data_IF_488245308200
#
_entry.id   IF_488245308200
#
_cell.length_a   1.000
_cell.length_b   1.000
_cell.length_c   1.000
_cell.angle_alpha   90.00
_cell.angle_beta   90.00
_cell.angle_gamma   90.00
#
_symmetry.space_group_name_H-M   'P 1'
#
loop_
_entity.id
_entity.type
_entity.pdbx_description
1 polymer ?
#
# COMPACT_ATOMS: atom_id res chain seq x y z
N UNK A 1 40.14 11.11 46.45
CA UNK A 1 38.82 12.13 46.72
C UNK A 1 38.73 12.71 45.01
N UNK A 2 39.68 12.49 44.16
CA UNK A 2 39.88 13.08 42.77
C UNK A 2 38.89 12.82 42.01
N UNK A 3 38.29 11.33 41.94
CA UNK A 3 37.63 10.11 41.04
C UNK A 3 36.44 10.12 41.10
N UNK A 4 35.31 11.48 42.42
CA UNK A 4 34.46 11.88 41.78
C UNK A 4 33.93 13.32 42.22
N UNK A 5 32.46 13.44 41.32
CA UNK A 5 31.71 14.67 41.31
C UNK A 5 30.60 14.63 41.73
N UNK A 6 30.40 16.28 42.14
CA UNK A 6 29.24 16.50 42.65
C UNK A 6 28.27 17.10 41.66
N UNK A 7 27.31 15.87 41.79
CA UNK A 7 26.06 16.50 40.93
C UNK A 7 24.72 16.65 41.77
N UNK A 8 23.96 17.92 41.88
CA UNK A 8 22.72 18.03 42.45
C UNK A 8 23.32 16.97 44.05
N UNK A 9 24.02 17.38 44.38
CA UNK A 9 23.77 17.58 46.12
C UNK A 9 24.50 15.66 46.28
N UNK A 10 24.60 15.09 45.05
CA UNK A 10 25.20 13.46 45.26
C UNK A 10 26.89 14.07 44.69
N UNK A 11 27.15 12.66 44.98
CA UNK A 11 28.87 11.91 44.63
C UNK A 11 28.30 11.31 43.61
N UNK A 12 29.23 10.98 42.44
CA UNK A 12 29.49 10.30 41.46
C UNK A 12 30.70 9.90 40.84
N UNK A 13 31.25 8.61 40.43
CA UNK A 13 32.38 8.36 39.79
C UNK A 13 32.50 8.69 38.69
N UNK A 14 33.77 8.97 38.25
CA UNK A 14 33.75 9.77 36.91
C UNK A 14 33.61 8.38 35.50
N UNK A 15 33.65 7.55 35.90
CA UNK A 15 33.61 6.31 35.10
C UNK A 15 31.84 5.56 35.07
N UNK A 16 31.14 6.58 35.76
CA UNK A 16 29.94 6.20 35.36
C UNK A 16 29.69 5.90 33.99
N UNK A 17 28.48 4.90 33.55
CA UNK A 17 28.10 4.96 31.70
C UNK A 17 26.64 5.97 31.97
N UNK A 18 25.84 5.85 32.75
CA UNK A 18 24.48 6.12 33.16
C UNK A 18 24.25 7.19 34.09
N UNK A 19 23.92 8.26 33.91
CA UNK A 19 22.64 9.35 34.79
C UNK A 19 21.89 9.95 34.65
N UNK A 20 20.91 9.64 35.89
CA UNK A 20 19.98 9.96 35.50
C UNK A 20 19.35 11.23 36.04
N UNK A 21 18.92 11.96 36.11
CA UNK A 21 18.06 13.51 36.47
C UNK A 21 17.05 13.93 36.19
N UNK A 22 16.36 13.27 36.18
CA UNK A 22 14.62 12.83 35.74
C UNK A 22 14.41 13.59 37.04
N UNK A 23 12.88 14.49 37.02
CA UNK A 23 12.23 14.73 38.17
C UNK A 23 12.92 15.73 39.06
N UNK A 24 14.11 16.49 38.51
CA UNK A 24 14.45 16.92 39.66
C UNK A 24 14.25 18.49 40.07
N UNK A 25 13.14 19.25 39.22
CA UNK A 25 12.88 20.57 38.81
C UNK A 25 14.13 21.41 38.88
N UNK A 26 14.85 20.59 38.07
CA UNK A 26 16.37 21.31 37.36
C UNK A 26 15.85 22.43 36.61
N UNK A 27 16.26 23.90 36.73
CA UNK A 27 16.14 24.75 36.02
C UNK A 27 17.30 25.12 34.49
N UNK A 28 18.82 24.73 34.95
CA UNK A 28 19.56 24.30 34.67
C UNK A 28 19.98 22.97 34.67
N UNK A 29 20.94 22.55 33.61
CA UNK A 29 21.79 21.31 33.79
C UNK A 29 23.41 21.72 34.36
N UNK A 30 23.14 20.39 35.69
CA UNK A 30 24.49 20.80 36.18
C UNK A 30 25.83 21.12 35.63
N UNK A 31 26.32 22.27 35.66
CA UNK A 31 27.88 22.37 35.06
C UNK A 31 28.68 21.58 34.86
N UNK A 32 29.17 20.89 36.07
CA UNK A 32 29.83 19.87 36.57
C UNK A 32 29.11 18.43 35.21
N UNK A 33 28.47 18.59 34.83
CA UNK A 33 28.08 16.79 34.14
C UNK A 33 29.61 16.68 33.16
N UNK A 34 30.31 17.54 32.46
CA UNK A 34 30.93 17.83 31.85
C UNK A 34 31.99 16.94 32.41
N UNK A 35 32.55 16.88 33.54
CA UNK A 35 33.38 15.78 34.12
C UNK A 35 33.19 14.08 33.76
N UNK A 36 31.76 13.55 33.94
CA UNK A 36 31.51 12.38 33.31
C UNK A 36 31.68 11.98 31.61
N UNK A 37 33.28 11.74 31.17
CA UNK A 37 33.31 11.49 29.88
C UNK A 37 32.91 10.19 29.19
N UNK A 38 32.81 9.55 30.60
CA UNK A 38 32.05 7.98 30.16
C UNK A 38 30.54 7.83 29.85
N UNK A 39 30.06 8.35 30.27
CA UNK A 39 28.93 8.77 29.56
C UNK A 39 28.51 7.97 28.82
N UNK A 40 27.18 7.08 28.92
CA UNK A 40 26.61 6.79 27.48
C UNK A 40 25.33 6.87 27.36
N UNK A 41 24.64 7.14 28.60
CA UNK A 41 23.05 7.23 28.69
C UNK A 41 22.88 8.79 29.60
N UNK A 42 22.03 9.94 29.53
CA UNK A 42 21.80 10.63 30.31
C UNK A 42 20.56 11.03 30.25
N UNK A 43 19.69 11.06 31.03
CA UNK A 43 18.49 11.16 31.21
C UNK A 43 18.44 12.34 32.04
N UNK A 44 17.12 13.73 31.06
CA UNK A 44 17.23 14.90 31.93
C UNK A 44 15.65 15.58 31.54
N UNK A 45 14.98 14.22 31.71
CA UNK A 45 13.51 14.58 31.25
C UNK A 45 13.02 14.79 32.69
N UNK A 46 11.12 15.01 32.52
CA UNK A 46 10.49 15.79 33.30
C UNK A 46 11.20 16.89 34.43
N UNK A 47 12.08 17.94 33.86
CA UNK A 47 12.41 19.20 34.68
C UNK A 47 11.64 20.45 33.91
N UNK A 48 12.41 21.25 34.34
CA UNK A 48 11.76 22.71 34.26
C UNK A 48 13.22 23.70 33.07
N UNK A 49 13.83 22.99 32.23
CA UNK A 49 14.89 23.31 31.95
C UNK A 49 14.31 24.14 30.63
N UNK A 50 14.74 25.52 30.17
CA UNK A 50 14.20 26.76 29.58
C UNK A 50 15.34 26.66 28.57
N UNK A 51 16.38 26.25 28.34
CA UNK A 51 17.89 26.30 28.05
C UNK A 51 18.43 25.48 27.87
N UNK A 52 19.64 24.84 27.43
CA UNK A 52 20.67 24.39 26.84
C UNK A 52 22.11 25.61 26.93
N UNK A 53 22.66 25.51 28.12
CA UNK A 53 24.09 26.14 27.85
C UNK A 53 25.50 25.61 27.06
N UNK A 54 25.63 26.82 26.30
CA UNK A 54 26.54 25.95 25.25
C UNK A 54 27.76 25.42 25.69
N UNK A 55 28.12 24.35 24.73
CA UNK A 55 28.72 23.48 24.89
C UNK A 55 29.22 22.52 26.35
N UNK A 56 27.86 22.37 26.87
CA UNK A 56 27.64 21.42 27.86
C UNK A 56 27.51 20.06 28.23
N UNK A 57 27.97 19.58 26.79
CA UNK A 57 27.74 18.33 26.30
C UNK A 57 29.23 17.75 25.66
N UNK A 58 30.11 18.82 25.47
CA UNK A 58 30.90 18.65 24.18
C UNK A 58 32.19 17.55 24.83
N UNK A 59 32.34 17.58 26.00
CA UNK A 59 33.06 15.98 26.63
C UNK A 59 32.40 15.03 26.70
N UNK A 60 31.06 14.69 26.94
CA UNK A 60 30.09 13.60 26.38
C UNK A 60 30.32 12.60 24.95
N UNK A 61 31.45 12.43 24.40
CA UNK A 61 31.56 12.55 23.16
C UNK A 61 31.35 10.85 23.19
N UNK A 62 30.67 9.57 24.35
CA UNK A 62 30.80 8.48 24.58
C UNK A 62 28.90 8.53 24.41
N UNK A 63 28.71 9.62 24.53
CA UNK A 63 26.89 9.22 24.80
C UNK A 63 25.91 8.49 23.69
N UNK A 64 25.26 7.71 23.71
CA UNK A 64 24.03 6.76 22.92
C UNK A 64 22.83 7.60 23.20
N UNK A 65 22.83 7.73 23.97
CA UNK A 65 21.07 7.94 24.61
C UNK A 65 21.46 9.19 25.27
N UNK A 66 20.27 10.55 24.80
CA UNK A 66 20.28 11.99 25.76
C UNK A 66 18.87 11.86 25.59
N UNK A 67 17.95 11.98 26.91
CA UNK A 67 16.63 12.91 27.06
C UNK A 67 16.65 13.51 27.60
N UNK A 68 16.11 14.69 26.58
CA UNK A 68 15.70 16.00 27.23
C UNK A 68 13.98 15.98 27.14
N UNK A 69 12.95 15.30 26.81
CA UNK A 69 11.66 14.89 26.87
C UNK A 69 11.08 15.83 28.39
N UNK A 70 9.89 16.46 28.27
CA UNK A 70 9.16 17.08 29.21
C UNK A 70 9.87 18.30 29.77
N UNK A 71 10.05 18.96 29.30
CA UNK A 71 11.08 20.12 29.41
C UNK A 71 10.26 21.44 28.80
N UNK A 72 10.95 22.86 29.29
CA UNK A 72 10.47 23.77 28.75
C UNK A 72 11.39 24.80 27.33
N UNK A 73 12.05 23.61 26.59
CA UNK A 73 13.64 24.18 25.63
C UNK A 73 12.41 24.83 24.60
N UNK A 74 12.96 26.66 24.51
CA UNK A 74 11.77 26.84 23.44
C UNK A 74 13.19 26.77 22.16
N UNK A 75 14.35 26.77 22.09
CA UNK A 75 15.52 26.52 20.87
C UNK A 75 16.43 26.02 21.33
N UNK A 76 16.72 25.31 20.39
CA UNK A 76 18.43 24.45 20.89
C UNK A 76 19.43 25.04 19.66
N UNK A 77 20.68 25.51 20.20
CA UNK A 77 21.57 26.41 19.86
C UNK A 77 22.19 25.68 18.70
N UNK A 78 22.95 26.13 17.35
CA UNK A 78 23.34 25.42 16.24
C UNK A 78 24.61 24.57 16.27
N UNK A 79 25.11 24.55 18.08
CA UNK A 79 26.49 23.76 17.94
C UNK A 79 26.11 22.56 19.16
N UNK A 80 25.07 22.77 19.68
CA UNK A 80 24.67 21.90 20.68
C UNK A 80 24.89 20.58 20.91
N UNK A 81 24.96 19.70 19.19
CA UNK A 81 25.09 18.37 19.51
C UNK A 81 26.25 17.92 18.82
N UNK A 82 27.28 18.92 18.43
CA UNK A 82 27.98 18.60 17.34
C UNK A 82 29.19 17.38 17.69
N UNK A 83 29.42 17.60 19.23
CA UNK A 83 30.77 16.37 19.67
C UNK A 83 29.85 15.20 20.07
N UNK A 84 28.45 14.70 19.80
CA UNK A 84 27.63 14.08 20.34
C UNK A 84 27.44 12.85 19.43
N UNK A 85 28.64 12.39 18.69
CA UNK A 85 28.88 11.41 17.53
C UNK A 85 28.42 10.35 17.20
N UNK A 86 28.68 9.63 18.70
CA UNK A 86 28.19 8.44 18.98
C UNK A 86 26.63 8.58 19.44
N UNK A 87 25.81 9.59 19.26
CA UNK A 87 24.64 9.63 19.63
C UNK A 87 23.64 8.47 18.95
N UNK A 88 23.17 7.56 19.31
CA UNK A 88 22.30 6.80 18.59
C UNK A 88 20.57 7.14 18.64
N UNK A 89 20.05 7.62 20.07
CA UNK A 89 18.68 8.18 20.59
C UNK A 89 18.72 9.62 21.15
N UNK A 90 17.95 10.61 20.65
CA UNK A 90 17.51 11.82 21.01
C UNK A 90 16.26 11.72 21.67
N UNK A 91 15.77 12.05 22.25
CA UNK A 91 14.55 12.72 22.71
C UNK A 91 14.45 13.61 23.42
N UNK A 92 13.56 14.46 22.54
CA UNK A 92 12.83 16.05 22.82
C UNK A 92 11.27 16.57 23.14
N UNK A 93 10.90 15.36 22.88
CA UNK A 93 9.50 15.85 23.10
C UNK A 93 8.77 16.29 24.16
N UNK A 94 7.74 17.01 24.09
CA UNK A 94 7.08 17.47 25.25
C UNK A 94 7.96 18.46 25.50
N UNK A 95 8.36 19.58 24.42
CA UNK A 95 8.80 21.03 24.98
C UNK A 95 8.48 21.78 24.19
N UNK A 96 8.77 23.02 23.77
CA UNK A 96 8.40 24.14 22.90
C UNK A 96 9.07 24.93 22.06
N UNK A 97 10.03 23.76 21.52
CA UNK A 97 10.47 24.29 20.19
C UNK A 97 9.89 24.41 18.88
N UNK A 98 10.45 25.46 18.41
CA UNK A 98 9.16 26.17 17.37
C UNK A 98 10.22 25.84 15.99
N UNK A 99 11.36 25.02 15.78
CA UNK A 99 12.36 24.68 15.12
C UNK A 99 13.31 23.42 15.45
N UNK A 100 13.70 22.59 14.35
CA UNK A 100 14.66 21.59 14.52
C UNK A 100 15.99 21.90 14.35
N UNK A 101 16.72 22.16 15.22
CA UNK A 101 17.66 22.14 15.13
C UNK A 101 19.04 22.02 14.35
N UNK A 102 18.99 22.97 13.53
CA UNK A 102 20.19 22.26 11.73
C UNK A 102 20.95 21.60 12.18
N UNK A 103 21.68 21.56 13.36
CA UNK A 103 23.00 20.33 13.41
C UNK A 103 22.93 18.83 13.94
N UNK A 104 21.34 18.94 13.60
CA UNK A 104 20.79 17.24 14.18
C UNK A 104 21.30 16.35 12.83
N UNK A 105 21.46 16.75 11.66
CA UNK A 105 22.08 16.10 10.52
C UNK A 105 23.46 15.39 10.71
N UNK A 106 24.11 16.29 11.71
CA UNK A 106 25.52 15.65 12.34
C UNK A 106 25.68 14.39 13.02
N UNK A 107 23.89 14.15 13.16
CA UNK A 107 23.76 12.92 14.27
C UNK A 107 24.22 11.81 13.29
N UNK A 108 25.39 11.28 12.48
CA UNK A 108 25.04 10.54 11.49
C UNK A 108 24.69 8.89 12.07
N UNK A 109 25.29 8.81 13.61
CA UNK A 109 24.03 7.67 13.97
C UNK A 109 23.24 7.30 14.64
N UNK A 110 22.60 8.36 14.48
CA UNK A 110 20.88 8.54 15.06
C UNK A 110 20.34 7.33 14.44
N UNK A 111 19.74 6.63 15.35
CA UNK A 111 18.86 5.67 14.97
C UNK A 111 17.30 6.03 15.29
N UNK A 112 16.94 6.84 16.55
CA UNK A 112 15.70 7.22 17.04
C UNK A 112 16.02 9.08 17.42
N UNK A 113 15.03 9.56 16.74
CA UNK A 113 14.76 10.99 17.07
C UNK A 113 13.02 10.73 16.55
N UNK A 114 13.07 11.91 18.61
CA UNK A 114 11.81 12.14 19.11
C UNK A 114 11.43 13.67 19.20
N UNK A 115 10.60 14.30 18.31
CA UNK A 115 10.42 15.22 18.21
C UNK A 115 8.93 16.09 18.34
N UNK A 116 7.94 15.51 19.13
CA UNK A 116 6.91 14.88 19.27
C UNK A 116 6.11 16.10 20.05
N UNK A 117 4.96 16.69 20.50
CA UNK A 117 4.83 17.48 21.40
C UNK A 117 5.46 18.62 21.41
N UNK A 118 5.75 19.34 20.46
CA UNK A 118 6.57 20.52 20.20
C UNK A 118 5.61 21.68 19.38
N UNK A 119 6.42 22.97 18.93
CA UNK A 119 5.45 23.91 17.97
C UNK A 119 6.12 23.91 16.86
N UNK A 120 6.88 22.74 16.15
CA UNK A 120 7.39 22.93 15.04
C UNK A 120 6.66 23.36 13.57
N UNK A 121 6.68 23.91 13.02
CA UNK A 121 6.18 25.07 12.08
C UNK A 121 6.43 24.42 10.48
N UNK A 122 7.47 23.76 10.48
CA UNK A 122 8.25 23.48 9.61
C UNK A 122 9.44 22.94 9.42
N UNK A 123 9.87 22.15 8.74
CA UNK A 123 11.26 20.92 8.05
C UNK A 123 11.93 21.89 7.31
N UNK A 124 13.12 22.25 7.58
CA UNK A 124 14.25 23.04 7.17
C UNK A 124 14.42 21.81 5.61
N UNK A 125 15.27 22.60 4.64
CA UNK A 125 15.99 21.57 4.02
C UNK A 125 17.30 21.18 4.44
N UNK A 126 17.42 19.74 3.64
CA UNK A 126 18.55 19.13 4.42
C UNK A 126 18.15 18.71 5.48
N UNK A 127 17.44 18.95 6.81
CA UNK A 127 17.64 18.70 8.10
C UNK A 127 17.79 17.22 8.41
N UNK A 128 17.32 16.14 7.55
CA UNK A 128 17.72 14.94 7.33
C UNK A 128 18.48 13.71 6.44
N UNK A 129 19.43 14.90 5.83
CA UNK A 129 20.54 14.15 4.85
C UNK A 129 21.04 13.43 5.32
N UNK A 130 21.59 13.67 5.91
CA UNK A 130 23.08 12.70 6.35
C UNK A 130 22.25 11.83 7.94
N UNK A 131 20.85 11.60 7.76
CA UNK A 131 20.55 10.53 8.61
C UNK A 131 20.01 9.36 7.95
N UNK A 132 21.15 8.18 7.97
CA UNK A 132 20.80 7.65 6.81
C UNK A 132 20.41 5.92 7.76
N UNK A 133 21.00 5.93 9.04
CA UNK A 133 20.64 5.05 10.13
C UNK A 133 19.50 5.05 10.81
N UNK A 134 18.56 6.37 10.39
CA UNK A 134 17.41 6.91 11.74
C UNK A 134 16.49 5.57 10.83
N UNK A 135 15.49 5.35 12.09
CA UNK A 135 14.86 3.93 11.85
C UNK A 135 13.32 4.74 12.21
N UNK A 136 13.42 5.76 13.45
CA UNK A 136 12.41 5.89 14.02
C UNK A 136 12.25 7.38 14.20
N UNK A 137 11.61 8.11 13.22
CA UNK A 137 11.15 9.55 13.64
C UNK A 137 9.78 10.26 13.67
N UNK A 138 9.51 10.61 15.05
CA UNK A 138 8.43 11.20 15.37
C UNK A 138 8.44 12.58 15.33
N UNK A 139 7.18 13.22 14.44
CA UNK A 139 7.54 14.48 14.35
C UNK A 139 5.75 14.90 15.11
N UNK A 140 5.22 14.25 15.53
CA UNK A 140 3.76 13.96 16.15
C UNK A 140 3.34 14.94 17.06
N UNK A 141 1.99 15.66 16.51
CA UNK A 141 1.55 17.03 18.25
C UNK A 141 2.23 18.26 17.83
N UNK A 142 2.69 18.62 16.06
CA UNK A 142 3.29 19.44 16.36
C UNK A 142 1.96 20.67 15.22
N UNK A 143 2.74 21.70 14.87
CA UNK A 143 1.97 22.31 13.76
C UNK A 143 2.74 22.62 12.06
N UNK A 144 2.89 21.70 12.20
CA UNK A 144 3.85 21.43 10.39
C UNK A 144 2.37 21.56 9.05
N UNK A 145 3.00 22.50 8.80
CA UNK A 145 1.78 23.07 7.41
C UNK A 145 1.91 22.13 6.41
N UNK A 146 3.02 21.73 5.83
CA UNK A 146 3.92 21.07 5.18
C UNK A 146 4.68 20.37 5.11
N UNK A 147 5.05 19.28 4.47
CA UNK A 147 5.94 18.82 3.77
C UNK A 147 6.59 18.80 2.75
N UNK A 148 8.11 19.22 2.21
CA UNK A 148 8.06 19.42 1.34
C UNK A 148 8.67 18.37 0.39
N UNK A 149 8.86 18.54 -0.67
CA UNK A 149 9.34 17.44 -1.70
C UNK A 149 10.83 16.81 -1.04
N UNK A 150 10.54 15.36 -1.07
CA UNK A 150 12.01 14.36 -0.91
C UNK A 150 12.45 14.88 0.86
N UNK A 151 11.91 15.81 1.64
CA UNK A 151 12.03 16.08 2.95
C UNK A 151 12.69 14.12 3.83
N UNK A 152 12.17 13.75 3.14
CA UNK A 152 12.86 12.10 3.97
C UNK A 152 13.46 11.39 3.01
N UNK A 153 13.55 11.83 1.95
CA UNK A 153 14.61 11.10 0.52
C UNK A 153 15.98 10.38 1.05
N UNK A 154 16.81 10.82 2.38
CA UNK A 154 17.72 10.41 2.63
C UNK A 154 17.59 9.24 3.94
N UNK A 155 16.22 9.00 4.69
CA UNK A 155 16.42 8.11 5.76
C UNK A 155 15.63 6.96 4.83
N UNK A 156 16.88 5.97 4.41
CA UNK A 156 16.67 4.88 3.52
C UNK A 156 16.18 3.83 4.92
N UNK A 157 16.75 3.91 5.80
CA UNK A 157 16.66 2.95 6.70
C UNK A 157 15.53 3.36 7.99
N UNK A 158 14.01 3.75 7.51
CA UNK A 158 13.25 4.20 8.32
C UNK A 158 12.15 3.09 8.42
N UNK A 159 11.81 2.69 9.63
CA UNK A 159 10.78 2.11 9.70
C UNK A 159 9.19 2.11 10.39
N UNK A 160 9.23 3.51 11.19
CA UNK A 160 8.38 4.41 11.62
C UNK A 160 8.83 5.58 11.68
N UNK A 161 7.74 6.20 10.85
CA UNK A 161 7.34 7.64 10.76
C UNK A 161 5.62 8.29 11.23
N UNK A 162 5.84 9.27 11.83
CA UNK A 162 4.93 9.80 12.41
C UNK A 162 4.92 11.05 12.52
N UNK A 163 3.35 11.46 11.60
CA UNK A 163 3.11 12.65 11.70
C UNK A 163 1.98 13.17 11.98
N UNK A 164 1.34 12.28 13.02
CA UNK A 164 -0.15 12.45 13.37
C UNK A 164 -0.40 13.96 14.25
N UNK A 165 -1.43 14.56 14.33
CA UNK A 165 -1.83 15.83 15.16
C UNK A 165 -1.19 16.95 14.36
N UNK A 166 -0.73 17.40 13.33
CA UNK A 166 -0.47 18.54 12.41
C UNK A 166 -1.59 19.19 11.40
N UNK A 167 -0.70 20.03 10.81
CA UNK A 167 -1.63 20.64 9.98
C UNK A 167 -1.54 20.45 8.43
N UNK A 168 -1.07 19.26 7.93
CA UNK A 168 -1.10 18.84 6.76
C UNK A 168 -2.12 19.12 6.03
N UNK A 169 -2.30 19.75 5.26
CA UNK A 169 -3.45 19.74 3.63
C UNK A 169 -3.50 18.84 2.44
N UNK A 170 -1.85 18.60 2.65
CA UNK A 170 -1.46 17.71 1.14
C UNK A 170 -0.25 16.75 1.50
N UNK A 171 -0.26 15.74 0.37
CA UNK A 171 1.13 15.24 -0.01
C UNK A 171 1.89 15.55 -0.53
N UNK A 172 2.67 15.86 -1.06
CA UNK A 172 3.55 16.04 -2.11
C UNK A 172 4.10 14.81 -2.66
N UNK A 173 4.47 15.33 -4.34
CA UNK A 173 4.67 13.89 -4.85
C UNK A 173 6.31 13.51 -4.57
N UNK A 174 6.47 12.21 -4.40
CA UNK A 174 7.60 11.51 -3.66
C UNK A 174 7.98 12.19 -2.65
N UNK A 175 7.72 12.26 -1.72
CA UNK A 175 7.18 12.69 -0.10
C UNK A 175 8.34 11.47 0.70
N UNK A 176 7.35 10.06 0.26
CA UNK A 176 8.19 8.69 0.97
C UNK A 176 8.49 7.30 -0.31
N UNK A 177 8.96 8.16 -1.30
CA UNK A 177 9.37 7.40 -2.69
C UNK A 177 10.48 6.46 -2.00
N UNK A 178 11.63 6.99 -1.17
CA UNK A 178 12.96 6.78 -0.89
C UNK A 178 12.52 5.59 0.59
N UNK A 179 11.54 5.25 0.98
CA UNK A 179 11.25 4.99 2.35
C UNK A 179 10.72 3.70 2.47
N UNK A 180 11.40 2.45 1.30
CA UNK A 180 10.66 1.35 1.49
C UNK A 180 10.90 0.08 2.03
N UNK A 181 11.77 0.46 3.83
CA UNK A 181 11.76 -0.18 4.66
C UNK A 181 10.69 0.18 5.94
N UNK A 182 9.86 1.30 5.28
CA UNK A 182 8.87 1.97 6.58
C UNK A 182 7.92 0.84 6.72
N UNK A 183 7.64 0.45 7.77
CA UNK A 183 6.31 -0.59 8.06
C UNK A 183 5.08 0.44 8.89
N UNK A 184 5.55 1.45 9.21
CA UNK A 184 4.37 2.28 10.42
C UNK A 184 4.92 3.76 9.66
N UNK A 185 3.35 4.34 9.40
CA UNK A 185 3.25 5.33 8.71
C UNK A 185 1.95 5.99 9.17
N UNK A 186 1.82 7.39 10.23
CA UNK A 186 0.82 7.90 11.06
C UNK A 186 0.92 9.23 10.32
N UNK A 187 -0.47 9.65 9.70
CA UNK A 187 -0.94 10.75 9.49
C UNK A 187 -2.15 11.00 9.70
N UNK A 188 -2.46 10.51 10.50
CA UNK A 188 -4.11 10.98 11.50
C UNK A 188 -4.23 12.61 12.25
N UNK A 189 -4.83 12.64 12.42
CA UNK A 189 -5.40 13.96 12.73
C UNK A 189 -4.91 15.16 12.15
N UNK A 190 -4.56 15.14 10.60
CA UNK A 190 -4.63 16.36 9.96
C UNK A 190 -5.66 16.89 9.36
N UNK A 191 -5.34 17.53 7.94
CA UNK A 191 -6.26 18.23 6.99
C UNK A 191 -6.23 17.76 5.55
N UNK A 192 -5.71 16.97 5.32
CA UNK A 192 -5.20 16.04 4.18
C UNK A 192 -7.00 15.94 3.56
N UNK A 193 -6.97 16.12 2.06
CA UNK A 193 -8.58 16.63 1.62
C UNK A 193 -8.78 15.28 0.75
N UNK A 194 -7.64 15.07 0.08
CA UNK A 194 -7.21 14.13 -1.28
C UNK A 194 -5.59 12.87 -0.62
N UNK A 195 -6.19 11.71 -1.36
CA UNK A 195 -4.48 11.12 -1.67
C UNK A 195 -4.38 10.71 -2.94
N UNK A 196 -3.07 10.96 -3.98
CA UNK A 196 -3.04 11.22 -4.72
C UNK A 196 -3.01 10.09 -5.35
N UNK A 197 -3.16 9.45 -7.12
CA UNK A 197 -2.45 8.34 -7.38
C UNK A 197 -0.92 7.91 -6.70
N UNK A 198 -0.27 6.91 -6.64
CA UNK A 198 1.14 6.80 -6.76
C UNK A 198 1.68 6.56 -5.10
N UNK A 199 0.90 7.43 -4.52
CA UNK A 199 1.66 8.50 -3.26
C UNK A 199 2.41 7.42 -2.54
N UNK A 200 2.28 6.09 -2.19
CA UNK A 200 2.10 5.18 -0.96
C UNK A 200 3.39 3.96 -2.34
N UNK A 201 3.14 4.29 -3.63
CA UNK A 201 3.58 3.01 -4.57
C UNK A 201 4.76 2.32 -4.67
N UNK A 202 5.88 3.03 -3.54
CA UNK A 202 7.39 2.81 -3.08
C UNK A 202 7.16 2.10 -1.70
N UNK A 203 6.05 2.18 -1.05
CA UNK A 203 6.32 1.19 0.44
C UNK A 203 5.81 0.49 0.85
N UNK A 204 6.68 -0.97 0.00
CA UNK A 204 6.57 -1.81 -0.11
C UNK A 204 6.42 -2.65 0.92
N UNK A 205 6.86 -1.95 2.04
CA UNK A 205 7.01 -3.00 3.67
C UNK A 205 6.00 -2.84 4.20
N UNK A 206 5.25 -1.57 3.80
CA UNK A 206 4.02 -0.79 4.63
C UNK A 206 3.25 -2.22 5.28
N UNK A 207 3.21 -1.97 6.49
CA UNK A 207 2.57 -2.87 7.23
C UNK A 207 1.01 -1.91 8.21
N UNK A 208 0.82 -0.86 8.62
CA UNK A 208 0.37 0.06 9.22
C UNK A 208 0.10 1.80 8.22
N UNK A 209 -0.74 1.45 8.17
CA UNK A 209 -1.11 2.85 7.38
C UNK A 209 -2.17 3.73 8.32
N UNK A 210 -1.96 4.85 9.06
CA UNK A 210 -2.99 5.47 9.76
C UNK A 210 -3.45 7.05 8.87
N UNK A 211 -4.62 7.32 8.54
CA UNK A 211 -5.18 8.20 7.88
C UNK A 211 -6.54 8.94 8.91
N UNK A 212 -6.73 8.18 10.05
CA UNK A 212 -7.53 9.15 10.84
C UNK A 212 -7.84 10.28 11.14
N UNK A 213 -8.92 10.99 11.04
CA UNK A 213 -9.76 12.32 11.83
C UNK A 213 -8.45 13.19 10.62
N UNK A 214 -9.05 13.07 9.13
CA UNK A 214 -8.77 13.87 8.25
C UNK A 214 -9.87 14.30 7.38
N UNK A 215 -9.40 15.17 6.44
CA UNK A 215 -10.70 15.55 5.68
C UNK A 215 -10.82 15.02 4.24
N UNK A 216 -10.53 13.69 4.25
CA UNK A 216 -10.13 12.68 2.97
C UNK A 216 -11.25 12.66 2.48
N UNK A 217 -11.68 13.21 1.03
CA UNK A 217 -12.85 13.08 0.22
C UNK A 217 -12.90 11.71 -0.75
N UNK A 218 -11.04 11.91 -1.47
CA UNK A 218 -11.75 10.99 -2.28
C UNK A 218 -10.23 10.00 -2.19
N UNK A 219 -9.77 8.87 -2.27
CA UNK A 219 -8.80 8.60 -2.46
C UNK A 219 -8.15 7.66 -3.22
N UNK A 220 -7.35 8.19 -4.38
CA UNK A 220 -7.49 7.70 -5.75
C UNK A 220 -7.48 6.48 -6.29
N UNK A 221 -7.93 5.91 -7.22
CA UNK A 221 -7.23 4.43 -7.89
C UNK A 221 -5.92 4.21 -7.82
N UNK A 222 -5.46 3.27 -7.67
CA UNK A 222 -3.96 2.41 -8.07
C UNK A 222 -3.03 3.04 -6.43
N UNK A 223 -3.74 4.18 -5.73
CA UNK A 223 -3.02 3.98 -4.18
C UNK A 223 -2.67 3.04 -3.60
N UNK A 224 -3.20 2.02 -3.58
CA UNK A 224 -2.87 0.93 -2.74
C UNK A 224 -2.36 -0.21 -4.00
N UNK A 225 -1.79 -0.13 -4.56
CA UNK A 225 -1.30 -1.28 -5.87
C UNK A 225 -0.19 -2.11 -5.11
N UNK A 226 0.78 -1.20 -4.64
CA UNK A 226 1.92 -2.12 -4.43
C UNK A 226 2.14 -2.46 -2.95
N UNK A 227 0.84 -2.01 -1.73
CA UNK A 227 1.06 -2.19 -0.37
C UNK A 227 0.25 -3.75 -0.02
N UNK A 228 1.39 -4.85 -0.72
CA UNK A 228 0.66 -5.94 -0.56
C UNK A 228 1.64 -6.57 0.93
N UNK A 229 1.70 -5.54 1.84
CA UNK A 229 2.13 -6.04 2.78
C UNK A 229 1.49 -5.44 3.62
N UNK A 230 0.32 -4.49 3.39
CA UNK A 230 -0.41 -3.69 4.41
C UNK A 230 -1.47 -4.24 5.09
N UNK A 231 -1.01 -4.43 6.71
CA UNK A 231 -2.06 -5.54 7.21
C UNK A 231 -3.05 -4.51 8.10
N UNK A 232 -2.47 -3.37 8.43
CA UNK A 232 -3.88 -2.38 8.98
C UNK A 232 -4.43 -0.52 8.36
N UNK A 233 -5.22 -0.98 7.77
CA UNK A 233 -5.84 0.82 7.27
C UNK A 233 -6.56 1.45 8.05
N UNK A 234 -6.54 2.59 8.74
CA UNK A 234 -7.31 3.06 9.66
C UNK A 234 -7.64 4.48 8.33
N UNK A 235 -8.56 4.66 8.23
CA UNK A 235 -9.52 5.74 7.11
C UNK A 235 -10.85 6.54 8.30
N UNK A 236 -11.00 6.12 9.24
CA UNK A 236 -12.03 6.64 10.51
C UNK A 236 -12.00 8.28 10.43
N UNK A 237 -13.19 8.66 10.77
CA UNK A 237 -13.57 10.20 10.66
C UNK A 237 -13.28 10.77 9.72
N UNK A 238 -13.40 10.44 8.23
CA UNK A 238 -13.07 10.60 7.17
C UNK A 238 -14.08 11.87 6.33
N UNK A 239 -14.41 12.04 5.05
CA UNK A 239 -15.59 12.21 4.17
C UNK A 239 -15.76 11.73 3.20
N UNK A 240 -14.93 10.48 2.90
CA UNK A 240 -14.98 9.27 2.03
C UNK A 240 -16.07 9.03 1.26
N UNK A 241 -16.39 9.27 0.12
CA UNK A 241 -17.30 8.79 -0.35
C UNK A 241 -17.33 7.19 -1.07
N UNK A 242 -16.52 6.82 -1.43
CA UNK A 242 -16.27 5.23 -1.68
C UNK A 242 -14.62 4.83 -1.37
N UNK A 243 -14.39 3.48 -1.35
CA UNK A 243 -12.90 3.04 -1.41
C UNK A 243 -12.47 2.55 -2.96
N UNK A 244 -11.15 3.01 -3.22
CA UNK A 244 -10.91 2.47 -4.22
C UNK A 244 -10.83 1.22 -4.57
N UNK A 245 -11.01 0.15 -5.46
CA UNK A 245 -10.29 -1.25 -6.04
C UNK A 245 -8.97 -1.47 -5.37
N UNK A 246 -7.77 -0.66 -5.52
CA UNK A 246 -7.00 -0.98 -5.36
C UNK A 246 -6.30 -1.65 -3.77
N UNK A 247 -7.43 -1.22 -2.88
CA UNK A 247 -7.48 -2.25 -2.03
C UNK A 247 -7.36 -3.79 -2.07
N UNK A 248 -7.92 -4.31 -2.43
CA UNK A 248 -8.32 -5.36 -3.20
C UNK A 248 -6.79 -5.92 -3.51
N UNK A 249 -5.86 -5.57 -3.58
CA UNK A 249 -4.01 -5.51 -3.93
C UNK A 249 -3.48 -6.29 -2.59
N UNK A 250 -4.29 -4.80 -1.39
CA UNK A 250 -3.90 -5.62 -0.44
C UNK A 250 -4.27 -7.11 0.42
N UNK A 251 -3.33 -8.05 0.18
CA UNK A 251 -3.68 -9.54 0.57
C UNK A 251 -3.19 -9.70 2.10
N UNK A 252 -2.80 -9.07 2.21
CA UNK A 252 -2.25 -9.23 3.68
C UNK A 252 -3.17 -8.06 4.85
N UNK A 253 -4.37 -7.26 4.42
CA UNK A 253 -4.91 -6.81 5.26
C UNK A 253 -5.43 -7.25 5.97
N UNK A 254 -5.90 -7.40 7.38
CA UNK A 254 -6.66 -8.11 8.29
C UNK A 254 -7.54 -6.82 9.33
N UNK A 255 -6.98 -5.49 9.00
CA UNK A 255 -7.99 -4.36 9.94
C UNK A 255 -8.17 -3.18 8.67
N UNK A 256 -9.53 -3.00 8.26
CA UNK A 256 -9.60 -2.14 7.94
C UNK A 256 -10.88 -1.32 8.35
N UNK A 257 -10.60 0.02 9.00
CA UNK A 257 -11.49 0.87 9.28
C UNK A 257 -11.77 1.96 8.57
N UNK A 258 -12.85 2.30 8.66
CA UNK A 258 -13.44 3.74 7.84
C UNK A 258 -15.26 3.66 8.33
N UNK A 259 -15.16 3.59 9.32
CA UNK A 259 -16.50 4.34 10.11
C UNK A 259 -16.50 5.92 10.30
N UNK A 260 -17.82 6.35 10.43
CA UNK A 260 -17.63 7.87 10.23
C UNK A 260 -17.38 8.41 9.07
N UNK A 261 -17.60 7.64 7.87
CA UNK A 261 -17.49 8.46 6.86
C UNK A 261 -19.24 8.30 6.03
N UNK A 262 -19.38 9.85 6.16
CA UNK A 262 -20.86 10.02 5.70
C UNK A 262 -20.89 9.62 4.42
N UNK A 263 -21.74 8.72 4.19
CA UNK A 263 -23.00 8.20 3.00
C UNK A 263 -21.89 7.63 2.16
N UNK A 264 -20.57 6.88 2.40
CA UNK A 264 -20.01 5.89 2.20
C UNK A 264 -20.19 4.60 1.30
N UNK A 265 -20.32 4.73 0.01
CA UNK A 265 -21.10 3.05 -0.72
C UNK A 265 -19.67 2.41 -1.03
N UNK A 266 -19.68 1.09 -0.76
CA UNK A 266 -19.07 0.09 -0.57
C UNK A 266 -19.00 -0.64 -1.73
N UNK A 267 -18.35 -0.30 -2.65
CA UNK A 267 -18.27 -1.75 -3.70
C UNK A 267 -18.47 -3.03 -3.45
N UNK A 268 -19.68 -3.97 -4.13
CA UNK A 268 -19.01 -5.19 -3.83
C UNK A 268 -18.46 -6.14 -3.30
N UNK A 269 -17.24 -6.17 -4.10
CA UNK A 269 -15.95 -7.04 -4.18
C UNK A 269 -14.91 -6.51 -3.07
N UNK A 270 -15.32 -5.05 -2.57
CA UNK A 270 -14.72 -4.82 -1.43
C UNK A 270 -15.78 -4.92 0.05
N UNK A 271 -16.58 -5.12 -0.14
CA UNK A 271 -17.54 -6.03 0.91
C UNK A 271 -17.16 -7.08 0.95
N UNK A 272 -17.44 -8.20 -0.18
CA UNK A 272 -16.98 -9.50 0.26
C UNK A 272 -15.39 -9.66 0.72
N UNK A 273 -14.61 -8.89 0.19
CA UNK A 273 -12.71 -8.44 0.24
C UNK A 273 -12.80 -8.41 2.33
N UNK A 274 -13.83 -7.21 2.69
CA UNK A 274 -14.03 -7.25 4.39
C UNK A 274 -14.68 -8.62 4.96
N UNK A 275 -15.54 -9.48 4.57
CA UNK A 275 -16.13 -10.20 4.70
C UNK A 275 -15.22 -11.60 4.97
N UNK A 276 -14.46 -11.76 4.04
CA UNK A 276 -13.51 -12.63 3.89
C UNK A 276 -12.52 -12.40 5.07
N UNK A 277 -11.92 -11.38 5.35
CA UNK A 277 -11.38 -10.86 6.23
C UNK A 277 -11.86 -11.27 7.84
N UNK A 278 -13.15 -11.28 7.91
CA UNK A 278 -13.62 -11.35 9.15
C UNK A 278 -14.22 -12.74 9.36
N UNK A 279 -14.05 -13.45 8.43
CA UNK A 279 -14.64 -14.81 8.68
C UNK A 279 -13.68 -16.06 8.01
N UNK A 280 -12.87 -16.51 9.16
CA UNK A 280 -11.88 -17.50 8.42
C UNK A 280 -12.98 -19.09 7.40
N UNK A 281 -13.99 -18.86 7.36
CA UNK A 281 -15.14 -20.05 6.91
C UNK A 281 -15.05 -19.69 5.74
N UNK A 282 -13.97 -20.02 4.55
CA UNK A 282 -14.21 -19.45 2.69
C UNK A 282 -15.50 -20.31 2.34
N UNK A 283 -16.73 -20.10 3.11
CA UNK A 283 -17.93 -20.86 2.51
C UNK A 283 -18.41 -19.71 1.14
N UNK A 284 -18.23 -20.50 -0.23
CA UNK A 284 -19.21 -19.91 -1.39
C UNK A 284 -17.97 -19.46 -2.29
N UNK A 285 -16.65 -19.71 -1.85
CA UNK A 285 -15.17 -19.41 -2.41
C UNK A 285 -14.92 -19.99 -3.63
N UNK A 286 -14.94 -20.15 -5.22
CA UNK A 286 -14.23 -21.09 -5.99
C UNK A 286 -12.87 -20.81 -5.82
N UNK A 287 -12.77 -22.35 -5.66
CA UNK A 287 -10.95 -22.70 -5.16
C UNK A 287 -10.51 -22.98 -6.77
N UNK A 288 -9.62 -22.06 -6.82
CA UNK A 288 -8.72 -21.68 -8.50
C UNK A 288 -8.02 -22.71 -8.41
N UNK A 289 -7.69 -24.10 -7.89
CA UNK A 289 -6.98 -24.94 -7.80
C UNK A 289 -6.98 -25.97 -8.85
N UNK A 290 -7.63 -25.36 -10.26
CA UNK A 290 -7.88 -25.80 -11.37
C UNK A 290 -7.33 -24.80 -12.80
N UNK A 291 -6.89 -23.68 -12.35
CA UNK A 291 -6.34 -22.60 -13.02
C UNK A 291 -5.62 -22.47 -13.97
N UNK A 292 -5.69 -22.82 -15.16
CA UNK A 292 -4.26 -23.57 -16.24
C UNK A 292 -4.10 -21.76 -16.87
N UNK A 293 -4.57 -21.14 -16.72
CA UNK A 293 -4.36 -19.60 -17.63
C UNK A 293 -3.32 -18.98 -17.11
N UNK A 294 -2.55 -18.01 -17.99
CA UNK A 294 -1.25 -17.69 -18.08
C UNK A 294 -1.34 -16.55 -16.76
N UNK A 295 -0.82 -15.66 -16.23
CA UNK A 295 -0.89 -14.30 -15.67
C UNK A 295 -1.35 -13.23 -16.60
N UNK A 296 -0.45 -12.87 -17.75
CA UNK A 296 -1.28 -12.30 -18.77
C UNK A 296 -2.75 -12.61 -19.01
N UNK A 297 -2.99 -12.97 -19.53
CA UNK A 297 -4.10 -13.55 -19.67
C UNK A 297 -5.57 -13.07 -18.24
N UNK A 298 -5.28 -13.25 -17.08
CA UNK A 298 -5.77 -12.75 -16.45
C UNK A 298 -6.18 -10.87 -15.99
N UNK A 299 -4.92 -11.33 -16.38
CA UNK A 299 -4.70 -9.16 -16.12
C UNK A 299 -5.49 -8.39 -17.27
N UNK A 300 -5.53 -8.61 -18.26
CA UNK A 300 -6.26 -8.24 -19.75
C UNK A 300 -7.98 -8.58 -19.21
N UNK A 301 -8.04 -9.52 -18.93
CA UNK A 301 -9.70 -10.13 -18.16
C UNK A 301 -9.75 -9.05 -17.49
N UNK A 302 -9.09 -9.06 -16.30
CA UNK A 302 -9.21 -8.20 -15.28
C UNK A 302 -10.26 -6.64 -15.76
N UNK A 303 -8.89 -6.14 -16.13
CA UNK A 303 -9.15 -4.56 -16.90
C UNK A 303 -10.39 -4.60 -17.34
N UNK A 304 -10.39 -5.77 -18.92
CA UNK A 304 -11.92 -5.86 -19.16
C UNK A 304 -13.35 -5.81 -18.18
N UNK A 305 -12.92 -6.56 -17.31
CA UNK A 305 -14.24 -6.50 -16.27
C UNK A 305 -14.23 -5.42 -15.49
N UNK A 306 -13.32 -4.62 -14.85
CA UNK A 306 -13.26 -3.63 -14.38
C UNK A 306 -13.76 -2.35 -15.45
N UNK A 307 -13.87 -2.63 -16.35
CA UNK A 307 -14.49 -1.45 -17.39
C UNK A 307 -15.82 -1.88 -17.47
N UNK A 308 -16.15 -3.18 -17.79
CA UNK A 308 -17.50 -3.37 -17.61
C UNK A 308 -18.16 -3.22 -16.87
N UNK A 309 -17.92 -3.19 -14.92
CA UNK A 309 -18.18 -3.13 -13.90
C UNK A 309 -19.10 -1.52 -13.76
N UNK A 310 -18.52 -0.64 -14.58
CA UNK A 310 -18.78 0.59 -14.54
C UNK A 310 -19.95 0.81 -15.33
N UNK A 311 -20.46 0.05 -16.32
CA UNK A 311 -21.66 0.07 -17.09
C UNK A 311 -23.14 0.43 -15.95
N UNK A 312 -24.11 1.17 -16.61
CA UNK A 312 -24.96 1.12 -15.67
C UNK A 312 -26.29 -0.07 -15.61
N UNK A 313 -25.87 -1.08 -16.47
CA UNK A 313 -26.95 -2.37 -16.36
C UNK A 313 -27.15 -2.96 -15.06
N UNK A 314 -28.06 -3.33 -15.12
CA UNK A 314 -28.68 -3.91 -14.26
C UNK A 314 -29.87 -5.06 -14.81
N UNK A 315 -30.04 -6.18 -14.45
CA UNK A 315 -31.32 -6.61 -14.73
C UNK A 315 -31.87 -7.94 -14.12
N UNK A 316 -33.12 -8.30 -13.92
CA UNK A 316 -33.64 -9.41 -12.86
C UNK A 316 -32.94 -10.73 -14.13
N UNK A 317 -33.04 -12.04 -12.98
CA UNK A 317 -32.20 -13.41 -13.79
C UNK A 317 -33.90 -13.67 -14.92
N UNK A 318 -34.94 -13.60 -14.30
CA UNK A 318 -36.20 -13.91 -14.87
C UNK A 318 -36.01 -13.01 -16.20
N UNK A 319 -35.59 -11.46 -16.47
CA UNK A 319 -35.86 -10.95 -17.84
C UNK A 319 -34.84 -11.55 -18.75
N UNK A 320 -33.87 -12.13 -17.64
CA UNK A 320 -32.49 -12.38 -19.18
C UNK A 320 -33.51 -13.58 -19.55
N UNK A 321 -33.54 -14.48 -18.89
CA UNK A 321 -34.17 -16.22 -19.08
C UNK A 321 -35.44 -15.63 -20.26
N UNK A 322 -36.37 -15.10 -20.04
CA UNK A 322 -36.95 -14.19 -21.26
C UNK A 322 -36.78 -13.75 -22.40
N UNK A 323 -35.33 -12.86 -22.49
CA UNK A 323 -34.95 -12.60 -23.46
C UNK A 323 -34.20 -13.43 -24.08
N UNK A 324 -33.49 -14.62 -23.91
CA UNK A 324 -32.62 -15.57 -24.75
C UNK A 324 -33.51 -16.81 -24.89
N UNK A 325 -34.65 -17.03 -24.55
CA UNK A 325 -35.25 -18.29 -24.68
C UNK A 325 -35.57 -17.86 -26.02
N UNK A 326 -36.26 -16.87 -26.86
CA UNK A 326 -36.35 -17.13 -27.96
C UNK A 326 -35.24 -17.10 -28.95
N UNK A 327 -33.84 -17.06 -28.35
CA UNK A 327 -32.72 -17.49 -29.72
C UNK A 327 -32.56 -18.87 -29.85
N UNK A 328 -33.18 -19.61 -28.73
CA UNK A 328 -33.36 -21.30 -29.01
C UNK A 328 -31.36 -21.42 -28.82
N UNK A 329 -30.69 -20.81 -27.75
CA UNK A 329 -29.40 -21.00 -27.87
C UNK A 329 -29.10 -22.49 -27.67
N UNK A 330 -27.99 -22.93 -27.90
CA UNK A 330 -27.76 -24.43 -27.25
C UNK A 330 -27.10 -24.56 -25.93
N UNK A 331 -26.57 -23.18 -25.45
CA UNK A 331 -25.72 -23.15 -24.04
C UNK A 331 -26.78 -23.05 -22.64
N UNK A 332 -28.30 -22.57 -23.60
CA UNK A 332 -29.10 -21.98 -21.95
C UNK A 332 -29.00 -22.85 -20.84
N UNK A 333 -28.87 -24.68 -20.90
CA UNK A 333 -28.85 -25.40 -19.62
C UNK A 333 -27.48 -24.83 -18.57
N UNK A 334 -26.46 -24.51 -19.49
CA UNK A 334 -25.56 -24.31 -18.57
C UNK A 334 -25.27 -22.69 -18.45
N UNK A 335 -25.65 -22.27 -19.28
CA UNK A 335 -26.01 -20.54 -19.04
C UNK A 335 -26.73 -20.60 -17.34
N UNK A 336 -28.20 -21.29 -17.58
CA UNK A 336 -28.96 -21.01 -16.42
C UNK A 336 -27.79 -21.56 -15.07
N UNK A 337 -27.45 -22.64 -15.07
CA UNK A 337 -26.98 -23.24 -13.93
C UNK A 337 -25.43 -22.66 -13.70
N UNK A 338 -25.01 -21.52 -14.36
CA UNK A 338 -24.04 -20.87 -13.57
C UNK A 338 -24.57 -19.42 -13.29
N UNK A 339 -25.79 -19.12 -13.95
CA UNK A 339 -26.56 -17.81 -13.26
C UNK A 339 -27.55 -18.12 -11.55
N UNK A 340 -27.23 -19.13 -11.59
CA UNK A 340 -27.29 -19.93 -10.23
C UNK A 340 -26.75 -19.98 -8.68
N UNK A 341 -25.47 -20.00 -9.64
CA UNK A 341 -24.30 -20.11 -8.86
C UNK A 341 -24.02 -18.82 -7.77
N UNK A 342 -23.42 -19.09 -6.70
CA UNK A 342 -23.54 -18.16 -5.65
C UNK A 342 -22.52 -18.00 -5.23
N UNK A 343 -21.46 -18.56 -5.54
CA UNK A 343 -20.44 -18.46 -5.41
C UNK A 343 -19.48 -17.34 -5.81
N UNK A 344 -18.68 -16.77 -5.30
CA UNK A 344 -17.69 -15.74 -6.12
C UNK A 344 -16.06 -16.03 -5.93
N UNK A 345 -15.50 -15.84 -7.44
CA UNK A 345 -13.93 -15.72 -7.38
C UNK A 345 -13.16 -15.79 -6.35
N UNK A 346 -11.96 -15.95 -6.23
CA UNK A 346 -11.05 -15.64 -5.05
C UNK A 346 -10.31 -14.72 -5.25
N UNK A 347 -10.19 -14.13 -6.37
CA UNK A 347 -9.35 -12.69 -6.96
C UNK A 347 -10.39 -11.76 -7.45
N UNK A 348 -11.00 -11.70 -7.92
CA UNK A 348 -11.95 -10.71 -8.72
C UNK A 348 -13.58 -10.63 -7.75
N UNK A 349 -13.60 -11.46 -6.93
CA UNK A 349 -14.81 -11.58 -5.45
C UNK A 349 -16.05 -10.68 -6.95
N UNK A 350 -16.13 -11.50 -7.63
CA UNK A 350 -17.65 -11.49 -8.39
C UNK A 350 -18.14 -12.66 -8.77
N UNK A 351 -19.65 -12.87 -9.03
CA UNK A 351 -20.22 -14.31 -9.06
C UNK A 351 -20.59 -13.89 -10.78
N UNK A 352 -20.78 -15.14 -11.20
CA UNK A 352 -20.65 -15.45 -12.70
C UNK A 352 -21.58 -14.45 -13.16
N UNK A 353 -22.75 -14.61 -12.20
CA UNK A 353 -24.32 -13.69 -12.57
C UNK A 353 -24.24 -12.48 -12.81
N UNK A 354 -23.19 -11.49 -11.96
CA UNK A 354 -22.92 -10.20 -12.20
C UNK A 354 -22.06 -9.45 -13.24
N UNK A 355 -20.99 -10.50 -13.38
CA UNK A 355 -20.67 -10.08 -14.88
C UNK A 355 -21.69 -10.21 -16.29
N UNK A 356 -22.34 -11.45 -16.39
CA UNK A 356 -23.45 -11.67 -17.07
C UNK A 356 -24.05 -10.70 -17.56
N UNK A 357 -24.73 -10.02 -16.18
CA UNK A 357 -26.13 -8.74 -16.25
C UNK A 357 -25.37 -7.84 -16.58
N UNK A 358 -23.50 -7.88 -16.68
CA UNK A 358 -23.34 -6.34 -17.52
C UNK A 358 -22.82 -6.71 -19.13
N UNK A 359 -22.44 -7.68 -19.30
CA UNK A 359 -22.29 -8.81 -20.57
C UNK A 359 -23.40 -8.59 -21.50
N UNK A 360 -24.70 -9.20 -20.86
CA UNK A 360 -26.12 -8.97 -21.38
C UNK A 360 -26.70 -8.02 -21.73
N UNK A 361 -26.68 -6.82 -20.98
CA UNK A 361 -27.10 -4.97 -21.51
C UNK A 361 -26.11 -4.69 -22.52
N UNK A 362 -24.55 -4.80 -22.45
CA UNK A 362 -24.26 -4.41 -23.57
C UNK A 362 -24.60 -4.78 -25.29
N UNK A 363 -24.83 -6.84 -24.82
CA UNK A 363 -25.11 -7.12 -26.03
C UNK A 363 -26.84 -6.51 -26.13
N UNK A 364 -27.74 -6.87 -25.74
CA UNK A 364 -28.99 -6.13 -25.87
C UNK A 364 -29.08 -4.47 -26.37
N UNK A 365 -28.53 -3.91 -25.67
CA UNK A 365 -28.13 -2.58 -26.80
C UNK A 365 -27.09 -2.52 -27.88
N UNK A 366 -26.98 -3.64 -28.44
CA UNK A 366 -25.71 -3.46 -29.46
C UNK A 366 -26.39 -2.90 -30.71
N UNK A 367 -26.01 -2.58 -31.80
CA UNK A 367 -26.47 -3.08 -33.26
C UNK A 367 -26.43 -3.93 -33.84
N UNK A 368 -25.47 -5.04 -33.10
CA UNK A 368 -25.04 -6.33 -33.94
C UNK A 368 -24.93 -7.57 -33.01
N UNK A 369 -26.48 -7.21 -32.31
CA UNK A 369 -27.36 -8.02 -31.00
C UNK A 369 -27.68 -9.71 -31.44
N UNK A 370 -27.58 -9.46 -32.94
CA UNK A 370 -27.54 -10.88 -33.46
C UNK A 370 -26.57 -12.01 -33.19
N UNK A 371 -25.45 -11.06 -34.05
CA UNK A 371 -23.82 -11.56 -34.36
C UNK A 371 -23.42 -11.94 -32.87
N UNK A 372 -23.60 -10.65 -31.82
CA UNK A 372 -23.16 -11.17 -30.73
C UNK A 372 -24.21 -12.46 -29.92
N UNK A 373 -25.06 -12.54 -29.93
CA UNK A 373 -25.89 -13.92 -29.33
C UNK A 373 -25.80 -15.31 -30.15
N UNK A 374 -25.10 -14.95 -31.30
CA UNK A 374 -24.70 -15.86 -31.50
C UNK A 374 -23.11 -16.49 -31.16
N UNK A 375 -22.35 -15.62 -31.32
CA UNK A 375 -21.21 -15.89 -30.15
C UNK A 375 -21.40 -15.94 -29.24
N UNK A 376 -22.39 -15.73 -28.18
CA UNK A 376 -22.80 -16.19 -27.21
C UNK A 376 -23.05 -17.61 -26.54
N UNK A 377 -23.66 -17.71 -27.99
CA UNK A 377 -23.73 -18.88 -27.97
C UNK A 377 -22.92 -20.75 -28.22
N UNK A 378 -21.56 -19.79 -29.10
CA UNK A 378 -20.52 -20.62 -29.48
C UNK A 378 -19.31 -20.81 -28.35
N UNK A 379 -19.17 -19.54 -27.41
CA UNK A 379 -17.83 -19.09 -26.30
C UNK A 379 -18.58 -20.50 -25.34
N UNK A 380 -19.81 -20.41 -24.93
CA UNK A 380 -20.41 -20.73 -23.93
C UNK A 380 -20.72 -21.93 -23.92
N UNK A 381 -20.57 -22.89 -25.21
CA UNK A 381 -20.86 -23.81 -25.55
C UNK A 381 -19.60 -24.74 -25.66
N UNK A 382 -18.74 -24.00 -25.58
CA UNK A 382 -17.45 -24.62 -25.73
C UNK A 382 -16.56 -24.98 -24.33
N UNK A 383 -17.52 -25.10 -23.69
CA UNK A 383 -17.08 -24.82 -22.03
C UNK A 383 -16.79 -26.79 -21.48
N UNK A 384 -15.94 -27.39 -21.83
CA UNK A 384 -14.97 -28.25 -21.23
C UNK A 384 -14.61 -28.07 -20.15
N UNK A 385 -14.15 -26.86 -20.06
CA UNK A 385 -13.63 -26.09 -18.53
C UNK A 385 -14.25 -26.01 -17.58
N UNK A 386 -13.93 -26.56 -16.66
CA UNK A 386 -14.97 -26.83 -15.15
C UNK A 386 -14.11 -25.45 -14.00
N UNK A 387 -13.27 -24.67 -14.85
CA UNK A 387 -12.89 -23.44 -13.54
C UNK A 387 -13.32 -22.12 -13.67
N UNK A 388 -14.02 -21.28 -13.15
CA UNK A 388 -14.64 -20.15 -13.37
C UNK A 388 -14.22 -19.29 -13.95
N UNK A 389 -12.86 -18.90 -14.01
CA UNK A 389 -12.06 -18.00 -14.96
C UNK A 389 -12.16 -18.18 -16.40
N UNK A 390 -12.26 -19.41 -17.07
CA UNK A 390 -12.59 -19.40 -18.13
C UNK A 390 -13.76 -19.33 -18.46
N UNK A 391 -14.78 -19.45 -17.74
CA UNK A 391 -16.02 -19.27 -17.77
C UNK A 391 -16.41 -17.72 -18.08
N UNK A 392 -15.76 -16.71 -16.97
CA UNK A 392 -15.64 -15.54 -17.16
C UNK A 392 -14.96 -14.87 -18.46
N UNK A 393 -13.61 -15.49 -18.55
CA UNK A 393 -12.53 -15.23 -19.90
C UNK A 393 -13.82 -15.29 -21.17
N UNK A 394 -14.78 -16.41 -21.61
CA UNK A 394 -15.33 -16.61 -22.88
C UNK A 394 -16.53 -15.56 -22.66
N UNK A 395 -17.25 -15.54 -21.62
CA UNK A 395 -17.80 -14.44 -21.21
C UNK A 395 -17.56 -13.23 -22.18
N UNK A 396 -16.61 -12.80 -21.52
CA UNK A 396 -16.37 -11.43 -21.57
C UNK A 396 -15.78 -11.56 -23.39
N UNK A 397 -15.17 -12.25 -23.72
CA UNK A 397 -14.76 -12.73 -25.12
C UNK A 397 -15.31 -12.69 -26.18
N UNK A 398 -17.21 -12.39 -25.77
CA UNK A 398 -18.02 -12.01 -26.68
C UNK A 398 -17.95 -10.97 -27.42
N UNK A 399 -17.51 -9.68 -26.54
CA UNK A 399 -17.85 -8.32 -26.60
C UNK A 399 -16.52 -7.94 -27.02
N UNK A 400 -15.21 -8.69 -27.06
CA UNK A 400 -14.24 -8.50 -27.84
C UNK A 400 -14.46 -8.29 -29.34
N UNK A 401 -13.32 -6.84 -29.91
CA UNK A 401 -13.50 -6.43 -31.23
C UNK A 401 -14.69 -5.96 -31.60
N UNK A 402 -15.81 -5.86 -30.45
CA UNK A 402 -17.37 -5.00 -30.48
C UNK A 402 -16.89 -3.76 -30.14
N UNK A 403 -15.96 -4.14 -28.53
CA UNK A 403 -16.35 -2.97 -27.21
C UNK A 403 -14.31 -2.47 -27.65
N UNK A 404 -13.94 -1.32 -28.18
CA UNK A 404 -12.85 -1.34 -27.91
C UNK A 404 -11.84 -0.98 -26.57
N UNK A 405 -12.93 -0.69 -25.36
CA UNK A 405 -12.30 -0.58 -23.69
C UNK A 405 -12.46 -2.34 -23.54
N UNK A 406 -12.82 -3.89 -24.59
CA UNK A 406 -12.92 -5.11 -23.64
C UNK A 406 -11.50 -5.30 -24.86
N UNK A 407 -10.69 -5.89 -24.31
CA UNK A 407 -9.59 -6.61 -24.67
C UNK A 407 -9.25 -7.54 -24.18
N UNK A 408 -9.63 -8.99 -24.70
CA UNK A 408 -8.92 -9.92 -24.05
C UNK A 408 -7.79 -10.71 -25.04
N UNK A 409 -6.41 -10.48 -24.25
CA UNK A 409 -5.29 -11.10 -25.01
C UNK A 409 -5.46 -13.00 -24.83
N UNK A 410 -6.38 -13.48 -25.39
CA UNK A 410 -6.56 -14.83 -25.66
C UNK A 410 -4.87 -15.21 -25.90
N UNK A 411 -5.03 -16.22 -24.79
CA UNK A 411 -3.55 -17.12 -24.87
C UNK A 411 -3.22 -17.19 -26.16
N UNK A 412 -1.99 -17.11 -26.58
CA UNK A 412 -1.47 -17.56 -27.68
C UNK A 412 -1.43 -19.04 -27.39
N UNK A 413 -1.17 -19.56 -26.65
CA UNK A 413 -0.86 -21.43 -25.73
C UNK A 413 -2.23 -22.23 -26.26
N UNK A 414 -3.86 -21.44 -26.04
CA UNK A 414 -4.74 -21.60 -26.13
C UNK A 414 -4.79 -22.43 -27.84
N UNK A 415 -4.18 -21.22 -28.62
CA UNK A 415 -4.39 -21.07 -30.14
C UNK A 415 -3.36 -22.13 -30.35
N UNK A 416 -1.97 -22.00 -29.88
CA UNK A 416 -0.88 -22.91 -30.15
C UNK A 416 -1.46 -24.21 -29.90
N UNK A 417 -1.93 -24.66 -28.61
CA UNK A 417 -2.80 -25.95 -28.44
C UNK A 417 -3.59 -26.43 -29.26
N UNK A 418 -4.67 -25.77 -29.84
CA UNK A 418 -5.76 -26.20 -30.82
C UNK A 418 -4.98 -25.80 -31.86
N UNK A 419 -4.09 -25.50 -32.34
CA UNK A 419 -3.79 -25.31 -34.25
C UNK A 419 -2.87 -26.61 -33.80
N UNK A 420 -1.83 -27.01 -32.88
CA UNK A 420 -0.61 -28.03 -32.82
C UNK A 420 -1.91 -29.37 -32.77
N UNK A 421 -2.61 -29.47 -32.09
CA UNK A 421 -3.85 -30.89 -31.95
C UNK A 421 -4.45 -30.54 -33.04
N UNK A 422 -4.99 -29.98 -33.65
CA UNK A 422 -5.33 -29.77 -34.95
C UNK A 422 -4.50 -30.48 -36.64
N UNK A 423 -3.89 -29.98 -36.12
CA UNK A 423 -2.63 -30.48 -37.16
C UNK A 423 -1.88 -31.99 -36.79
N UNK A 424 -2.08 -32.34 -35.64
CA UNK A 424 -1.62 -33.39 -35.05
C UNK A 424 -2.30 -34.70 -35.98
N UNK A 425 -3.62 -34.50 -35.75
CA UNK A 425 -4.65 -35.25 -35.98
C UNK A 425 -4.91 -36.64 -35.45
N UNK A 426 -4.23 -36.72 -34.46
CA UNK A 426 -4.34 -37.81 -33.68
C UNK A 426 -2.79 -38.25 -33.63
N UNK A 427 -2.05 -37.96 -34.72
CA UNK A 427 -0.53 -38.38 -35.05
C UNK A 427 0.26 -38.09 -34.18
N UNK A 428 1.70 -38.70 -33.74
CA UNK A 428 2.71 -37.90 -33.35
C UNK A 428 3.35 -36.92 -34.08
N UNK A 429 3.90 -36.23 -33.27
CA UNK A 429 4.90 -35.17 -33.68
C UNK A 429 5.82 -35.89 -35.18
N UNK A 430 6.08 -35.32 -36.00
CA UNK A 430 7.27 -35.27 -37.35
C UNK A 430 7.29 -34.31 -37.34
N UNK A 431 8.68 -34.40 -38.06
CA UNK A 431 9.58 -32.96 -38.51
C UNK A 431 8.66 -32.46 -39.56
N UNK A 432 7.57 -33.00 -40.40
CA UNK A 432 6.97 -32.42 -41.52
C UNK A 432 5.58 -31.62 -40.92
N UNK A 433 5.39 -32.24 -39.33
CA UNK A 433 3.80 -31.65 -38.88
C UNK A 433 4.67 -30.52 -38.18
N UNK A 434 5.67 -30.55 -37.51
CA UNK A 434 6.42 -29.84 -36.66
C UNK A 434 6.36 -28.42 -37.43
N UNK A 435 7.04 -28.24 -39.21
CA UNK A 435 7.22 -27.20 -39.79
C UNK A 435 6.10 -26.81 -40.08
N UNK A 436 4.64 -27.53 -40.33
CA UNK A 436 3.18 -27.13 -40.78
C UNK A 436 2.50 -26.45 -39.61
N UNK A 437 3.20 -26.55 -38.34
CA UNK A 437 2.92 -26.02 -36.88
C UNK A 437 3.40 -25.01 -36.83
N UNK A 438 4.66 -24.73 -37.11
CA UNK A 438 5.37 -23.42 -37.08
C UNK A 438 4.79 -22.86 -38.38
N UNK A 439 4.38 -23.21 -39.45
CA UNK A 439 3.84 -21.99 -40.79
C UNK A 439 2.74 -21.44 -40.11
N UNK A 440 1.65 -21.91 -39.47
CA UNK A 440 0.48 -21.85 -38.98
C UNK A 440 0.73 -20.70 -37.91
N UNK A 441 1.04 -21.45 -37.01
CA UNK A 441 1.35 -20.12 -35.51
C UNK A 441 2.11 -19.17 -35.68
N UNK A 442 2.98 -19.16 -36.81
CA UNK A 442 3.54 -17.56 -37.45
C UNK A 442 2.53 -16.71 -38.21
N UNK A 443 1.62 -17.51 -38.77
CA UNK A 443 1.01 -16.67 -39.43
C UNK A 443 -0.22 -15.94 -38.50
N UNK A 444 -0.52 -16.70 -37.78
CA UNK A 444 -1.58 -16.21 -36.36
C UNK A 444 -0.74 -14.73 -35.57
N UNK A 445 0.82 -14.61 -35.79
CA UNK A 445 1.46 -13.51 -35.18
C UNK A 445 1.99 -14.20 -33.64
N UNK A 446 2.78 -15.11 -33.71
CA UNK A 446 3.48 -16.07 -32.36
C UNK A 446 4.66 -16.02 -32.52
N UNK A 447 5.44 -15.26 -31.66
CA UNK A 447 6.80 -15.24 -31.97
C UNK A 447 7.80 -16.70 -32.23
N UNK A 448 9.26 -16.85 -32.49
CA UNK A 448 9.44 -18.24 -32.93
C UNK A 448 9.92 -18.61 -31.31
N UNK A 449 10.24 -17.72 -30.46
CA UNK A 449 10.35 -18.52 -29.26
C UNK A 449 9.65 -19.04 -28.39
N UNK A 450 8.51 -18.62 -28.49
CA UNK A 450 6.91 -19.07 -28.21
C UNK A 450 7.07 -20.30 -28.74
N UNK A 451 6.75 -20.18 -30.12
CA UNK A 451 6.32 -21.61 -30.75
C UNK A 451 7.86 -22.74 -30.64
N UNK A 452 9.10 -21.97 -30.40
CA UNK A 452 9.71 -23.57 -30.73
C UNK A 452 9.70 -24.42 -28.36
N UNK A 453 8.92 -23.70 -27.37
CA UNK A 453 8.50 -24.22 -26.24
C UNK A 453 7.29 -25.42 -26.46
N UNK A 454 6.52 -24.95 -27.36
CA UNK A 454 5.71 -25.88 -27.35
C UNK A 454 5.65 -27.19 -28.82
N UNK A 455 6.51 -26.51 -29.76
CA UNK A 455 6.82 -27.90 -30.34
C UNK A 455 8.33 -28.75 -30.27
N UNK A 456 8.83 -28.73 -29.30
CA UNK A 456 9.56 -29.83 -28.32
C UNK A 456 9.04 -30.79 -27.82
#
# INVERSE_FOLDING_TARGET
>A
MGDKVEICGKYYCKNITKLDLSCKDLTEIPANIKCLTNLEILILCFNKLTEIKENIFDNLTNLKTLNLSYNRLKEIKENTFDKLTNLKKLYLSSNKLTEIPANIKYLTNLQTLDLSNNKLIEINDDTFDRLTNLQTLDLSSNILTEIKENTFGRLTNLEFLDLEDNQLTEIKENTFNELAYLRTLDLGFNKLTEIKEFTFNRLISLAELYLTNNELTEIKENTFDRLTNLQQLWLDDNKLKSLPLSILNCRRLRGLHYENNRDITIDIRIQRFINRMKNYNNHGIFNDSQNVHSSSIQESVKESINNLMKDPYTCEKEFIIETILPYNLKCIPSLLSYLDDKDYHSTLLLTFYEVFVKVFGRISNSPHKEELMRRLDEEMMESECKCFTGRITRLVNVLNGFYEDIQITISNNERISAIILSTLDGQEMSDELREICRAKLKDIGIEDEEIEVWLR
#
